data_IF_634600239138
#
_entry.id   IF_634600239138
#
_cell.length_a   1.000
_cell.length_b   1.000
_cell.length_c   1.000
_cell.angle_alpha   90.00
_cell.angle_beta   90.00
_cell.angle_gamma   90.00
#
_symmetry.space_group_name_H-M   'P 1'
#
loop_
_entity.id
_entity.type
_entity.pdbx_description
1 polymer ?
#
# COMPACT_ATOMS: atom_id res chain seq x y z
N UNK A 1 -3.13 -45.57 1.89
CA UNK A 1 -3.99 -44.11 1.12
C UNK A 1 -5.60 -44.34 0.60
N UNK A 2 -5.74 -45.32 0.02
CA UNK A 2 -7.38 -45.53 -0.26
C UNK A 2 -8.03 -45.32 1.58
N UNK A 3 -7.93 -45.64 2.45
CA UNK A 3 -8.39 -45.63 3.34
C UNK A 3 -8.62 -44.33 4.31
N UNK A 4 -7.66 -43.36 4.10
CA UNK A 4 -7.44 -42.12 3.81
C UNK A 4 -8.64 -41.30 3.28
N UNK A 5 -8.24 -41.42 1.94
CA UNK A 5 -9.17 -41.20 1.21
C UNK A 5 -10.67 -41.30 1.47
N UNK A 6 -10.88 -42.63 2.28
CA UNK A 6 -12.72 -42.93 2.33
C UNK A 6 -13.00 -41.99 3.66
N UNK A 7 -11.68 -41.89 4.68
CA UNK A 7 -12.46 -41.33 6.04
C UNK A 7 -12.82 -39.58 5.54
N UNK A 8 -11.93 -38.85 4.51
CA UNK A 8 -11.92 -37.71 4.41
C UNK A 8 -13.56 -37.61 3.51
N UNK A 9 -13.93 -38.34 2.57
CA UNK A 9 -14.98 -38.25 1.29
C UNK A 9 -16.41 -38.65 2.80
N UNK A 10 -16.41 -39.07 3.47
CA UNK A 10 -17.40 -39.40 4.27
C UNK A 10 -17.07 -38.35 5.54
N UNK A 11 -16.15 -37.61 5.92
CA UNK A 11 -16.40 -36.69 6.66
C UNK A 11 -16.97 -35.15 5.83
N UNK A 12 -16.58 -35.46 4.83
CA UNK A 12 -17.09 -34.14 3.83
C UNK A 12 -18.40 -34.16 3.66
N UNK A 13 -18.77 -35.27 3.09
CA UNK A 13 -20.31 -35.79 3.20
C UNK A 13 -21.33 -35.55 4.30
N UNK A 14 -20.52 -35.94 5.56
CA UNK A 14 -21.15 -35.39 6.77
C UNK A 14 -21.32 -33.99 7.14
N UNK A 15 -20.17 -33.44 6.87
CA UNK A 15 -20.15 -32.26 7.32
C UNK A 15 -21.30 -31.18 6.53
N UNK A 16 -21.21 -31.87 5.23
CA UNK A 16 -22.32 -31.00 4.29
C UNK A 16 -23.80 -31.30 4.71
N UNK A 17 -23.89 -32.71 5.15
CA UNK A 17 -25.42 -33.06 5.88
C UNK A 17 -25.41 -31.57 7.29
N UNK A 18 -24.55 -31.91 7.97
CA UNK A 18 -24.86 -31.10 9.34
C UNK A 18 -25.00 -29.60 8.63
N UNK A 19 -24.74 -29.28 7.55
CA UNK A 19 -25.23 -27.51 7.41
C UNK A 19 -26.58 -27.62 7.00
N UNK A 20 -27.19 -28.96 5.90
CA UNK A 20 -28.60 -29.02 5.99
C UNK A 20 -29.44 -29.41 7.44
N UNK A 21 -29.09 -29.64 7.95
CA UNK A 21 -29.98 -30.76 9.74
C UNK A 21 -30.49 -29.16 10.04
N UNK A 22 -29.67 -28.79 11.04
CA UNK A 22 -29.98 -27.54 11.81
C UNK A 22 -29.43 -26.26 11.30
N UNK A 23 -29.94 -25.61 10.30
CA UNK A 23 -29.73 -24.83 9.58
C UNK A 23 -29.44 -23.60 10.42
N UNK A 24 -30.37 -23.18 11.87
CA UNK A 24 -30.04 -21.50 12.51
C UNK A 24 -28.75 -21.68 13.35
N UNK A 25 -28.23 -23.07 13.88
CA UNK A 25 -27.55 -23.39 14.52
C UNK A 25 -26.06 -23.35 13.70
N UNK A 26 -26.26 -23.89 12.86
CA UNK A 26 -25.13 -23.75 11.85
C UNK A 26 -24.36 -22.45 11.13
N UNK A 27 -25.89 -21.75 10.58
CA UNK A 27 -25.69 -20.78 10.89
C UNK A 27 -25.09 -19.49 11.96
N UNK A 28 -25.20 -19.65 12.73
CA UNK A 28 -24.71 -18.55 13.90
C UNK A 28 -23.29 -19.37 14.02
N UNK A 29 -22.96 -20.55 14.64
CA UNK A 29 -21.91 -21.21 14.72
C UNK A 29 -20.70 -20.59 13.25
N UNK A 30 -20.85 -20.77 12.23
CA UNK A 30 -20.19 -20.32 10.74
C UNK A 30 -20.08 -18.97 10.83
N UNK A 31 -21.34 -18.44 10.89
CA UNK A 31 -21.10 -16.52 11.34
C UNK A 31 -20.10 -16.36 12.34
N UNK A 32 -19.76 -16.75 13.28
CA UNK A 32 -18.84 -15.98 14.31
C UNK A 32 -17.19 -16.66 13.22
N UNK A 33 -16.63 -18.08 12.94
CA UNK A 33 -15.90 -18.12 12.00
C UNK A 33 -15.69 -17.24 10.90
N UNK A 34 -16.57 -16.79 10.25
CA UNK A 34 -16.40 -16.08 8.67
C UNK A 34 -16.59 -14.71 9.21
N UNK A 35 -16.74 -14.01 10.07
CA UNK A 35 -16.49 -12.86 10.81
C UNK A 35 -15.26 -12.10 11.25
N UNK A 36 -15.05 -13.57 12.07
CA UNK A 36 -13.05 -13.63 12.52
C UNK A 36 -12.46 -13.57 11.35
N UNK A 37 -12.58 -15.13 10.22
CA UNK A 37 -11.63 -14.81 9.29
C UNK A 37 -11.84 -13.42 8.53
N UNK A 38 -13.06 -13.41 8.10
CA UNK A 38 -13.23 -11.79 7.39
C UNK A 38 -12.73 -10.19 8.09
N UNK A 39 -12.92 -9.93 9.15
CA UNK A 39 -12.03 -9.45 9.97
C UNK A 39 -10.75 -9.35 9.83
N UNK A 40 -9.86 -10.48 10.26
CA UNK A 40 -8.28 -10.63 9.88
C UNK A 40 -7.74 -10.61 8.28
N UNK A 41 -8.96 -11.04 7.49
CA UNK A 41 -7.83 -10.79 6.25
C UNK A 41 -8.39 -9.47 5.22
N UNK A 42 -9.59 -8.72 6.38
CA UNK A 42 -9.95 -7.38 5.60
C UNK A 42 -8.84 -6.33 5.97
N UNK A 43 -7.98 -6.49 7.15
CA UNK A 43 -7.29 -5.86 7.92
C UNK A 43 -5.88 -5.82 6.96
N UNK A 44 -5.47 -7.23 7.36
CA UNK A 44 -4.42 -7.34 6.28
C UNK A 44 -4.14 -7.11 5.20
N UNK A 45 -5.65 -7.70 4.23
CA UNK A 45 -5.45 -6.78 2.95
C UNK A 45 -5.32 -5.52 2.25
N UNK A 46 -5.82 -4.90 3.91
CA UNK A 46 -5.89 -3.40 3.65
C UNK A 46 -4.45 -2.98 3.49
N UNK A 47 -4.06 -3.18 4.93
CA UNK A 47 -2.41 -2.93 5.21
C UNK A 47 -1.74 -3.37 4.24
N UNK A 48 -1.32 -4.43 3.80
CA UNK A 48 -0.94 -5.16 2.61
C UNK A 48 -1.00 -3.96 1.22
N UNK A 49 -2.02 -4.04 1.05
CA UNK A 49 -2.36 -2.58 0.02
C UNK A 49 -2.17 -1.28 -0.02
N UNK A 50 -2.16 -1.04 1.33
CA UNK A 50 -1.26 0.57 1.52
C UNK A 50 0.44 0.43 1.43
N UNK A 51 0.65 -0.03 2.02
CA UNK A 51 1.96 -0.87 1.96
C UNK A 51 2.19 -0.90 0.46
N UNK A 52 1.54 -1.86 0.30
CA UNK A 52 2.46 -1.93 -1.55
C UNK A 52 2.05 -0.30 -2.38
N UNK A 53 1.04 -0.16 -2.39
CA UNK A 53 0.73 1.55 -3.23
C UNK A 53 1.82 2.77 -2.23
N UNK A 54 2.04 2.82 -1.61
CA UNK A 54 3.35 3.60 -1.05
C UNK A 54 4.52 3.18 -1.26
N UNK A 55 5.08 1.61 -1.54
CA UNK A 55 6.14 1.23 -2.00
C UNK A 55 5.96 1.54 -3.27
N UNK A 56 5.14 1.70 -4.18
CA UNK A 56 4.87 1.70 -5.83
C UNK A 56 5.02 3.26 -6.00
N UNK A 57 4.50 4.51 -5.24
CA UNK A 57 4.83 5.58 -5.39
C UNK A 57 6.16 5.88 -4.94
N UNK A 58 6.82 5.14 -3.78
CA UNK A 58 8.19 5.83 -3.77
C UNK A 58 8.97 4.89 -5.14
N UNK A 59 8.71 4.09 -5.52
CA UNK A 59 9.60 3.83 -6.53
C UNK A 59 9.57 4.30 -7.57
N UNK A 60 8.48 5.11 -7.67
CA UNK A 60 8.36 6.10 -9.13
C UNK A 60 8.92 7.33 -9.16
N UNK A 61 9.25 7.64 -7.38
CA UNK A 61 10.18 9.06 -6.75
C UNK A 61 12.14 8.88 -7.46
N UNK A 62 12.21 7.15 -7.63
CA UNK A 62 13.65 6.59 -7.82
C UNK A 62 14.25 6.40 -6.68
N UNK A 63 14.15 5.35 -6.36
CA UNK A 63 14.27 4.58 -4.70
C UNK A 63 15.47 5.09 -4.47
N UNK A 64 16.44 5.73 -4.90
CA UNK A 64 18.25 6.02 -5.12
C UNK A 64 18.39 7.32 -4.84
N UNK A 65 17.02 8.37 -4.77
CA UNK A 65 16.90 9.68 -4.60
C UNK A 65 16.94 10.20 -3.13
N UNK A 66 17.61 11.54 -2.84
CA UNK A 66 17.86 12.52 -1.34
C UNK A 66 17.34 13.64 -2.39
N UNK A 67 16.30 14.07 -1.30
CA UNK A 67 15.66 15.52 -1.54
C UNK A 67 15.84 16.66 -0.45
N UNK A 68 17.32 17.62 -0.84
CA UNK A 68 17.42 18.46 -0.23
C UNK A 68 16.28 19.42 0.04
N UNK A 69 16.01 19.94 0.90
CA UNK A 69 15.12 21.41 1.24
C UNK A 69 15.04 21.37 2.88
N UNK A 70 14.45 22.70 2.78
CA UNK A 70 13.74 23.80 4.12
C UNK A 70 13.62 22.94 5.06
N UNK A 71 12.74 21.99 5.12
CA UNK A 71 11.61 21.20 5.90
C UNK A 71 12.17 19.91 5.70
N UNK A 72 12.24 19.43 6.96
CA UNK A 72 12.45 17.40 7.14
C UNK A 72 10.61 17.45 6.72
N UNK A 73 10.94 16.28 6.02
CA UNK A 73 9.14 15.04 6.00
C UNK A 73 8.96 14.90 7.62
N UNK A 74 9.93 14.63 8.15
CA UNK A 74 9.66 13.71 9.56
C UNK A 74 9.93 14.85 10.39
N UNK A 75 9.77 14.78 11.54
CA UNK A 75 9.90 15.68 12.98
C UNK A 75 11.41 15.31 13.53
N UNK A 76 12.45 15.98 13.14
CA UNK A 76 13.72 15.91 13.80
C UNK A 76 13.89 16.60 15.15
N UNK A 77 14.86 16.66 15.74
CA UNK A 77 14.77 17.42 17.66
C UNK A 77 15.20 18.65 17.44
N UNK A 78 14.47 19.31 16.39
CA UNK A 78 14.00 20.79 16.33
C UNK A 78 12.56 21.26 16.66
N UNK A 79 12.94 22.82 17.80
CA UNK A 79 11.68 23.67 17.49
C UNK A 79 11.07 24.07 16.37
N UNK A 80 9.59 23.42 15.98
CA UNK A 80 9.16 24.03 14.12
C UNK A 80 8.98 25.81 14.03
N UNK A 81 9.69 26.49 15.19
CA UNK A 81 10.22 28.06 14.56
C UNK A 81 11.53 27.73 14.10
N UNK A 82 12.69 27.26 14.58
CA UNK A 82 13.56 26.74 13.77
C UNK A 82 13.77 26.53 12.15
N UNK A 83 12.66 25.80 11.93
CA UNK A 83 12.58 25.17 10.52
C UNK A 83 11.89 27.08 9.73
N UNK A 84 11.55 27.95 10.09
CA UNK A 84 10.90 28.92 10.12
C UNK A 84 12.01 29.99 9.12
N UNK A 85 13.39 29.70 10.01
CA UNK A 85 14.16 30.67 9.82
C UNK A 85 15.19 30.20 9.22
N UNK A 86 15.45 28.64 8.29
CA UNK A 86 16.27 28.10 7.52
C UNK A 86 15.86 28.62 5.85
N UNK A 87 17.13 29.36 5.23
CA UNK A 87 17.03 29.64 4.18
C UNK A 87 16.57 28.67 3.40
N UNK A 88 15.97 28.51 2.13
CA UNK A 88 15.48 27.88 0.91
C UNK A 88 17.00 27.43 0.05
N UNK A 89 16.65 26.13 -0.54
CA UNK A 89 18.11 25.57 -1.46
C UNK A 89 17.99 27.04 -2.76
N UNK A 90 19.07 26.86 -3.38
CA UNK A 90 19.09 28.04 -4.32
C UNK A 90 20.26 27.50 -5.67
N UNK A 91 19.72 27.84 -6.74
CA UNK A 91 20.61 27.46 -7.55
C UNK A 91 21.94 27.27 -7.82
N UNK A 92 22.65 28.39 -7.17
CA UNK A 92 23.70 28.57 -6.90
C UNK A 92 24.09 27.16 -6.02
N UNK A 93 24.02 26.76 -4.40
CA UNK A 93 23.55 25.92 -4.36
C UNK A 93 23.72 24.34 -5.15
N UNK A 94 22.69 24.08 -6.07
CA UNK A 94 22.56 22.98 -7.19
C UNK A 94 23.75 22.54 -8.23
N UNK A 95 24.10 24.49 -8.55
CA UNK A 95 25.33 24.23 -9.07
C UNK A 95 26.86 23.72 -8.47
N UNK A 96 26.83 24.36 -7.33
CA UNK A 96 28.57 23.97 -6.53
C UNK A 96 28.07 22.46 -6.44
N UNK A 97 26.71 21.49 -5.99
CA UNK A 97 26.81 20.11 -5.73
C UNK A 97 26.65 19.10 -7.18
N UNK A 98 26.57 19.69 -7.89
CA UNK A 98 27.16 19.07 -8.68
C UNK A 98 28.46 19.28 -9.81
N UNK A 99 29.72 19.91 -8.82
CA UNK A 99 30.66 19.90 -8.95
C UNK A 99 31.59 18.82 -7.70
N UNK A 100 30.62 18.93 -6.86
CA UNK A 100 31.15 18.82 -5.26
C UNK A 100 30.89 17.21 -5.30
N UNK A 101 29.89 16.83 -5.35
CA UNK A 101 29.46 15.55 -5.40
C UNK A 101 29.59 14.23 -6.75
N UNK A 102 30.94 13.12 -6.62
CA UNK A 102 31.37 12.35 -7.04
C UNK A 102 30.08 11.32 -7.46
N UNK A 103 29.81 10.89 -6.06
CA UNK A 103 28.62 9.63 -6.04
C UNK A 103 27.14 10.41 -6.44
N UNK A 104 27.13 11.44 -6.87
CA UNK A 104 25.84 11.18 -7.74
C UNK A 104 25.35 11.11 -9.22
N UNK A 105 25.07 9.97 -9.85
CA UNK A 105 24.30 9.56 -10.67
C UNK A 105 23.83 10.95 -11.83
N UNK A 106 23.12 11.91 -10.98
CA UNK A 106 22.24 13.04 -11.65
C UNK A 106 21.65 14.01 -10.20
N UNK A 107 21.78 15.13 -10.59
CA UNK A 107 21.82 16.20 -9.54
C UNK A 107 20.83 17.41 -10.26
N UNK A 108 19.35 17.82 -9.66
CA UNK A 108 18.42 18.27 -10.59
C UNK A 108 17.94 19.28 -9.48
N UNK A 109 17.30 20.48 -10.15
CA UNK A 109 16.80 21.17 -8.88
C UNK A 109 15.22 21.28 -9.34
N UNK A 110 14.29 21.53 -8.49
CA UNK A 110 12.78 22.33 -8.81
C UNK A 110 12.28 23.14 -7.79
N UNK A 111 11.13 23.98 -8.30
CA UNK A 111 10.48 24.74 -7.70
C UNK A 111 9.10 25.35 -8.42
N UNK A 112 8.56 24.87 -7.20
CA UNK A 112 6.94 24.58 -7.42
C UNK A 112 6.28 26.54 -7.13
N UNK A 113 5.17 26.52 -7.66
CA UNK A 113 4.58 27.85 -7.78
C UNK A 113 3.19 27.48 -7.61
N UNK A 114 1.89 27.89 -7.61
CA UNK A 114 0.62 28.17 -7.82
C UNK A 114 0.41 29.30 -8.88
N UNK A 115 -0.19 28.61 -10.22
CA UNK A 115 -0.09 29.57 -11.05
C UNK A 115 -1.50 29.07 -11.97
N UNK A 116 -2.26 30.48 -12.84
CA UNK A 116 -3.65 30.26 -13.68
C UNK A 116 -3.09 29.81 -14.88
N UNK A 117 -3.33 28.82 -15.11
CA UNK A 117 -3.35 27.87 -16.55
C UNK A 117 -4.63 28.47 -17.48
N UNK A 118 -4.49 28.07 -18.44
CA UNK A 118 -5.39 28.31 -19.80
C UNK A 118 -5.11 28.13 -20.81
N UNK A 119 -6.42 27.46 -21.31
CA UNK A 119 -5.98 27.07 -22.68
C UNK A 119 -7.30 27.92 -23.44
N UNK A 120 -7.16 28.56 -24.51
CA UNK A 120 -8.42 29.40 -25.17
C UNK A 120 -9.16 30.14 -24.18
N UNK A 121 -10.37 29.64 -24.06
CA UNK A 121 -11.29 30.12 -23.18
C UNK A 121 -11.79 29.04 -21.89
N UNK A 122 -11.13 28.33 -22.19
CA UNK A 122 -10.96 27.43 -20.44
C UNK A 122 -9.84 27.65 -19.62
N UNK A 123 -10.17 28.01 -18.07
CA UNK A 123 -9.00 28.43 -17.08
C UNK A 123 -8.46 27.59 -15.78
N UNK A 124 -8.01 27.05 -15.75
CA UNK A 124 -7.47 26.19 -14.22
C UNK A 124 -6.48 27.39 -13.16
N UNK A 125 -7.73 28.17 -11.88
CA UNK A 125 -7.35 29.15 -11.44
C UNK A 125 -5.92 28.50 -10.30
N UNK A 126 -5.98 26.75 -9.97
CA UNK A 126 -5.45 26.43 -9.00
C UNK A 126 -4.38 25.51 -9.33
N UNK A 127 -3.71 25.57 -10.67
CA UNK A 127 -2.64 24.82 -11.19
C UNK A 127 -1.48 25.15 -10.45
N UNK A 128 -0.43 23.94 -10.77
CA UNK A 128 0.66 23.90 -10.16
C UNK A 128 1.53 24.76 -11.66
N UNK A 129 2.53 25.29 -11.23
CA UNK A 129 3.98 25.16 -12.43
C UNK A 129 5.17 24.82 -11.73
N UNK A 130 5.91 23.79 -12.15
CA UNK A 130 7.19 23.05 -11.70
C UNK A 130 8.26 23.70 -12.80
N UNK A 131 9.01 24.31 -12.15
CA UNK A 131 10.44 24.53 -13.04
C UNK A 131 11.24 23.85 -12.91
N UNK A 132 11.99 23.29 -14.10
CA UNK A 132 12.97 22.03 -13.15
C UNK A 132 14.33 22.92 -14.00
N UNK A 133 15.49 22.00 -13.45
CA UNK A 133 16.56 22.58 -14.42
C UNK A 133 16.96 20.63 -15.09
N UNK A 134 18.31 20.68 -15.49
CA UNK A 134 19.02 19.77 -16.62
C UNK A 134 18.57 18.59 -15.36
N UNK A 135 18.89 17.40 -16.09
CA UNK A 135 18.74 15.58 -15.40
C UNK A 135 17.61 15.74 -14.60
N UNK A 136 16.72 16.52 -14.59
CA UNK A 136 15.24 16.08 -13.74
C UNK A 136 14.79 14.94 -14.24
N UNK A 137 14.73 15.06 -15.98
CA UNK A 137 14.14 13.54 -15.87
C UNK A 137 14.78 11.87 -15.63
N UNK A 138 16.24 12.66 -15.04
CA UNK A 138 17.25 11.08 -14.82
C UNK A 138 17.01 11.08 -13.10
N UNK A 139 16.44 11.98 -12.09
CA UNK A 139 16.31 12.02 -10.52
C UNK A 139 14.85 11.37 -11.00
N UNK A 140 14.02 12.19 -11.54
CA UNK A 140 12.73 11.30 -11.37
C UNK A 140 11.90 11.02 -12.90
N UNK A 141 11.55 9.63 -12.49
CA UNK A 141 10.94 8.66 -13.68
C UNK A 141 9.44 9.68 -13.87
N UNK A 142 9.44 10.25 -15.11
CA UNK A 142 8.42 10.68 -15.70
C UNK A 142 7.55 9.61 -17.02
N UNK A 143 6.67 9.06 -17.11
CA UNK A 143 6.25 8.23 -17.84
C UNK A 143 5.27 9.45 -18.62
N UNK A 144 5.57 9.21 -20.13
CA UNK A 144 4.80 9.79 -20.96
C UNK A 144 4.08 9.25 -21.60
N UNK A 145 2.34 9.88 -22.14
CA UNK A 145 1.51 9.27 -22.65
C UNK A 145 1.83 9.71 -24.20
N UNK A 146 2.21 11.04 -24.68
CA UNK A 146 2.79 11.97 -25.71
C UNK A 146 3.92 12.88 -25.95
N UNK A 147 4.82 13.13 -26.80
CA UNK A 147 5.58 13.68 -26.78
C UNK A 147 6.88 13.25 -25.95
N UNK A 148 7.91 14.14 -25.56
CA UNK A 148 9.37 14.11 -25.34
C UNK A 148 9.08 14.84 -23.66
N UNK A 149 10.66 14.61 -23.28
CA UNK A 149 11.10 15.55 -22.16
C UNK A 149 12.13 16.73 -22.91
N UNK A 150 12.58 17.99 -22.27
CA UNK A 150 13.18 18.81 -22.69
C UNK A 150 14.29 18.26 -23.28
N UNK A 151 14.65 19.05 -24.16
CA UNK A 151 16.30 18.98 -24.59
C UNK A 151 17.29 19.53 -24.07
N UNK A 152 18.30 19.51 -23.70
CA UNK A 152 19.16 20.34 -23.09
C UNK A 152 19.21 21.73 -23.67
N UNK A 153 19.16 22.35 -24.54
CA UNK A 153 18.59 23.14 -25.58
C UNK A 153 17.78 24.14 -24.49
N UNK A 154 16.44 23.67 -24.49
CA UNK A 154 15.39 24.91 -23.76
C UNK A 154 15.62 24.57 -22.88
N UNK A 155 16.06 23.98 -21.95
CA UNK A 155 16.72 24.12 -20.52
C UNK A 155 17.54 25.37 -20.06
N UNK A 156 18.61 24.83 -20.91
CA UNK A 156 19.69 25.93 -20.52
C UNK A 156 19.57 27.60 -21.17
N UNK A 157 18.66 27.48 -22.07
CA UNK A 157 18.44 28.59 -23.02
C UNK A 157 17.42 29.10 -22.52
N UNK A 158 16.16 28.42 -21.51
CA UNK A 158 15.02 28.99 -21.24
C UNK A 158 13.98 29.34 -22.20
N UNK A 159 13.84 28.26 -23.05
CA UNK A 159 12.88 27.98 -24.22
C UNK A 159 11.57 28.08 -23.48
N UNK A 160 10.40 28.51 -24.33
CA UNK A 160 9.06 28.71 -23.80
C UNK A 160 8.00 27.97 -23.84
N UNK A 161 8.63 26.53 -23.48
CA UNK A 161 8.52 24.66 -23.62
C UNK A 161 7.24 24.20 -22.56
N UNK A 162 6.64 23.47 -22.32
CA UNK A 162 6.04 23.05 -21.07
C UNK A 162 5.65 21.27 -21.07
N UNK A 163 5.49 20.71 -20.77
CA UNK A 163 5.06 19.56 -20.27
C UNK A 163 3.93 19.82 -18.95
N UNK A 164 2.81 18.81 -19.91
CA UNK A 164 1.68 18.96 -19.04
C UNK A 164 1.02 17.95 -18.64
N UNK A 165 0.64 18.09 -17.04
CA UNK A 165 -0.26 16.92 -16.29
C UNK A 165 -0.91 16.49 -17.08
N UNK A 166 -1.59 15.01 -16.67
CA UNK A 166 -3.04 14.65 -17.80
C UNK A 166 -4.04 14.87 -17.11
N UNK A 167 -4.24 15.65 -15.84
CA UNK A 167 -5.49 16.50 -15.27
C UNK A 167 -5.61 17.85 -16.27
N UNK A 168 -4.24 18.60 -16.16
CA UNK A 168 -4.54 19.57 -16.99
C UNK A 168 -5.25 19.58 -19.05
N UNK A 169 -4.79 18.39 -19.01
CA UNK A 169 -5.05 17.97 -20.42
C UNK A 169 -7.29 17.77 -20.45
N UNK A 170 -6.87 16.63 -19.43
CA UNK A 170 -8.47 16.68 -19.48
C UNK A 170 -9.52 17.92 -18.98
N UNK A 171 -9.19 18.55 -18.17
CA UNK A 171 -10.01 19.43 -18.35
C UNK A 171 -10.14 20.94 -18.95
N UNK A 172 -8.73 21.09 -19.63
CA UNK A 172 -8.39 22.10 -20.58
C UNK A 172 -8.82 22.05 -22.13
N UNK A 173 -8.54 21.04 -22.75
CA UNK A 173 -8.59 20.30 -23.78
C UNK A 173 -9.54 19.75 -24.39
N UNK A 174 -10.37 19.85 -25.32
CA UNK A 174 -11.53 18.90 -26.02
C UNK A 174 -11.39 17.26 -25.88
N UNK A 175 -12.02 16.26 -26.00
CA UNK A 175 -11.66 15.09 -26.13
C UNK A 175 -11.34 14.81 -27.42
N UNK A 176 -10.03 14.35 -26.98
CA UNK A 176 -9.53 13.38 -28.76
C UNK A 176 -8.70 14.18 -29.32
N UNK A 177 -8.54 15.83 -28.69
CA UNK A 177 -7.45 16.73 -29.11
C UNK A 177 -6.02 16.50 -28.98
N UNK A 178 -4.84 16.05 -29.74
CA UNK A 178 -3.40 16.54 -29.37
C UNK A 178 -3.24 17.72 -28.70
N UNK A 179 -2.39 17.65 -27.36
CA UNK A 179 -1.94 19.04 -26.90
C UNK A 179 -0.80 19.19 -27.42
N UNK A 180 0.23 18.26 -28.32
CA UNK A 180 1.85 18.63 -28.50
C UNK A 180 1.28 19.49 -29.70
N UNK A 181 2.43 20.52 -29.69
CA UNK A 181 2.77 21.78 -30.18
C UNK A 181 1.59 22.87 -30.44
N UNK A 182 0.78 22.74 -29.50
CA UNK A 182 -0.16 24.00 -29.11
C UNK A 182 0.17 24.37 -27.96
N UNK A 183 -0.33 26.00 -27.92
CA UNK A 183 0.26 27.13 -27.12
C UNK A 183 -0.65 27.19 -25.87
N UNK A 184 -0.30 27.32 -24.34
CA UNK A 184 -1.20 27.11 -23.67
C UNK A 184 -0.15 28.57 -22.76
N UNK A 185 -1.59 29.34 -22.45
CA UNK A 185 -1.19 30.59 -21.15
C UNK A 185 -0.64 30.14 -19.64
N UNK A 186 0.18 30.48 -18.97
CA UNK A 186 0.38 30.62 -17.90
C UNK A 186 0.74 31.79 -17.16
N UNK A 187 -0.18 32.32 -16.12
CA UNK A 187 0.12 33.61 -15.73
C UNK A 187 -0.15 34.67 -17.32
N UNK A 188 -1.07 34.26 -18.36
CA UNK A 188 -0.65 35.40 -19.38
C UNK A 188 0.63 35.44 -20.07
N UNK A 189 1.53 34.16 -20.15
CA UNK A 189 2.56 33.96 -20.92
C UNK A 189 2.32 32.71 -21.85
N UNK A 190 2.68 33.29 -22.67
CA UNK A 190 2.37 31.57 -24.19
C UNK A 190 3.65 30.62 -23.78
N UNK A 191 3.19 29.16 -23.55
CA UNK A 191 4.17 28.08 -23.51
C UNK A 191 3.83 27.53 -24.73
N UNK A 192 4.67 26.63 -25.71
CA UNK A 192 4.67 25.44 -26.71
C UNK A 192 4.59 24.20 -25.67
N UNK A 193 3.48 23.29 -25.63
CA UNK A 193 3.45 21.56 -24.97
C UNK A 193 4.30 20.98 -26.01
N UNK A 194 5.59 20.27 -25.31
CA UNK A 194 6.08 19.13 -26.03
C UNK A 194 5.91 18.01 -25.16
N UNK A 195 5.45 18.18 -24.36
CA UNK A 195 5.03 16.75 -23.36
C UNK A 195 3.78 16.43 -23.13
N UNK A 196 2.93 15.61 -23.00
CA UNK A 196 2.06 15.29 -21.80
C UNK A 196 2.35 13.62 -21.20
N UNK A 197 2.28 14.23 -19.73
CA UNK A 197 2.11 13.05 -19.04
C UNK A 197 0.98 11.88 -18.82
N UNK A 198 1.39 10.69 -18.63
CA UNK A 198 0.31 9.75 -18.14
C UNK A 198 -0.38 9.67 -17.02
N UNK A 199 -1.66 9.50 -17.02
CA UNK A 199 -1.89 9.66 -15.96
C UNK A 199 -1.67 9.01 -14.92
N UNK A 200 -1.18 9.20 -13.75
CA UNK A 200 -0.44 8.83 -12.22
C UNK A 200 -1.35 8.23 -11.09
N UNK A 201 -2.83 9.31 -11.48
CA UNK A 201 -3.96 9.10 -10.45
C UNK A 201 -3.16 9.09 -9.05
N UNK A 202 -4.46 9.56 -8.08
CA UNK A 202 -4.34 9.83 -6.72
C UNK A 202 -3.61 8.26 -6.23
N UNK A 203 -2.31 8.63 -5.71
CA UNK A 203 -1.61 8.10 -4.99
C UNK A 203 -1.99 8.04 -3.54
N UNK A 204 -1.75 7.44 -2.38
CA UNK A 204 -1.88 7.76 -0.77
C UNK A 204 -0.88 9.15 -0.76
N UNK A 205 0.15 9.30 -1.30
CA UNK A 205 0.88 10.36 -0.93
C UNK A 205 0.80 11.16 -2.58
N UNK A 206 -0.13 12.67 -2.36
CA UNK A 206 -0.27 13.29 -3.31
C UNK A 206 1.27 13.91 -3.78
N UNK A 207 1.79 13.43 -4.63
CA UNK A 207 2.70 13.39 -5.50
C UNK A 207 2.64 13.44 -6.62
N UNK A 208 1.58 13.60 -7.53
CA UNK A 208 1.17 13.54 -8.78
C UNK A 208 1.24 14.90 -9.60
N UNK A 209 1.66 14.53 -10.56
CA UNK A 209 2.06 15.77 -11.97
C UNK A 209 0.97 16.24 -12.54
N UNK A 210 -0.06 14.87 -11.91
CA UNK A 210 -1.05 15.22 -13.35
C UNK A 210 -2.15 16.83 -13.24
N UNK A 211 -1.76 17.13 -12.18
CA UNK A 211 -2.08 18.97 -12.25
C UNK A 211 -1.52 19.89 -12.51
N UNK A 212 0.07 19.37 -12.86
CA UNK A 212 0.78 20.05 -12.94
C UNK A 212 1.12 20.96 -14.61
N UNK A 213 2.23 21.54 -14.78
CA UNK A 213 2.89 22.10 -15.36
C UNK A 213 4.46 22.00 -15.67
N UNK A 214 4.73 21.47 -16.23
CA UNK A 214 6.24 21.55 -16.08
C UNK A 214 7.12 22.07 -17.27
N UNK A 215 8.47 23.15 -16.63
CA UNK A 215 8.73 23.90 -17.60
C UNK A 215 10.20 24.09 -17.01
N UNK A 216 11.25 24.96 -18.26
CA UNK A 216 12.31 24.93 -18.02
C UNK A 216 12.73 26.05 -16.50
N UNK A 217 13.70 25.64 -16.31
CA UNK A 217 13.72 26.89 -14.88
C UNK A 217 14.64 28.12 -15.13
N UNK A 218 14.98 28.01 -16.23
CA UNK A 218 15.67 29.33 -17.09
C UNK A 218 14.72 30.36 -17.37
N UNK A 219 13.46 29.87 -17.95
CA UNK A 219 12.39 30.12 -18.73
C UNK A 219 11.53 30.77 -17.41
N UNK A 220 11.21 30.12 -16.30
CA UNK A 220 10.46 30.35 -15.07
C UNK A 220 11.14 31.40 -14.26
N UNK A 221 12.72 31.58 -14.30
CA UNK A 221 12.93 32.74 -13.59
C UNK A 221 13.26 34.20 -14.59
N UNK A 222 12.38 34.11 -15.67
CA UNK A 222 12.06 35.42 -16.13
C UNK A 222 11.00 36.34 -15.93
N UNK A 223 9.86 35.60 -14.82
CA UNK A 223 8.20 36.38 -13.93
C UNK A 223 8.50 35.82 -13.22
N UNK A 224 9.27 35.19 -12.38
CA UNK A 224 9.14 34.72 -10.83
C UNK A 224 10.28 34.34 -10.25
N UNK A 225 10.51 35.17 -9.13
CA UNK A 225 11.61 35.61 -8.62
C UNK A 225 11.33 34.38 -7.25
N UNK A 226 12.64 33.78 -7.09
CA UNK A 226 12.84 32.32 -5.57
C UNK A 226 13.38 32.90 -4.22
N UNK A 227 13.73 34.07 -4.57
CA UNK A 227 14.78 34.82 -3.60
C UNK A 227 13.48 35.15 -2.91
N UNK A 228 13.54 34.61 -1.52
CA UNK A 228 12.57 35.67 -0.71
C UNK A 228 11.19 35.28 -0.48
N UNK A 229 10.77 34.36 -1.77
CA UNK A 229 9.42 33.89 -2.23
C UNK A 229 8.89 32.87 -0.58
N UNK A 230 8.04 33.11 0.26
CA UNK A 230 7.37 31.97 0.99
C UNK A 230 6.95 30.89 0.38
N UNK A 231 6.04 31.16 -0.64
CA UNK A 231 5.32 30.32 -1.78
C UNK A 231 5.91 29.39 -2.24
N UNK A 232 7.24 29.47 -2.64
CA UNK A 232 7.67 29.07 -3.79
C UNK A 232 8.80 27.92 -2.94
N UNK A 233 7.82 26.19 -3.02
CA UNK A 233 8.48 24.80 -2.40
C UNK A 233 10.39 24.84 -3.57
N UNK A 234 10.96 24.90 -3.02
CA UNK A 234 12.11 24.76 -3.64
C UNK A 234 12.93 23.50 -2.92
N UNK A 235 13.21 22.30 -4.02
CA UNK A 235 13.94 21.26 -3.04
C UNK A 235 15.74 21.29 -4.94
N UNK A 236 16.95 20.14 -4.26
CA UNK A 236 17.47 20.24 -4.81
C UNK A 236 17.04 18.58 -5.04
N UNK A 237 17.27 17.71 -5.78
CA UNK A 237 17.54 16.31 -6.23
C UNK A 237 19.07 15.52 -6.12
N UNK A 238 19.23 14.73 -5.33
CA UNK A 238 20.56 13.85 -5.99
C UNK A 238 20.27 12.60 -5.80
N UNK A 239 20.51 12.25 -7.03
CA UNK A 239 20.37 10.75 -7.25
C UNK A 239 21.90 9.91 -6.96
N UNK A 240 21.97 9.20 -6.64
CA UNK A 240 23.30 8.13 -6.06
C UNK A 240 23.47 7.53 -7.44
N UNK A 241 24.82 7.03 -7.45
CA UNK A 241 24.98 6.40 -8.15
C UNK A 241 24.39 4.22 -8.19
N UNK A 242 24.08 3.45 -8.61
CA UNK A 242 24.30 2.22 -8.60
C UNK A 242 25.19 1.59 -7.78
N UNK A 243 24.89 1.21 -6.12
CA UNK A 243 25.95 0.64 -5.84
C UNK A 243 26.30 1.20 -4.81
N UNK A 244 26.08 2.68 -4.85
CA UNK A 244 26.21 3.95 -3.19
C UNK A 244 25.08 3.69 -2.39
N UNK A 245 25.61 3.30 -0.73
CA UNK A 245 24.57 3.44 0.10
C UNK A 245 23.99 4.34 -0.27
N UNK A 246 22.78 4.39 0.32
CA UNK A 246 22.08 6.60 0.81
C UNK A 246 22.99 6.53 2.02
N UNK A 247 22.24 6.02 2.56
CA UNK A 247 23.67 6.47 4.21
C UNK A 247 24.82 7.38 3.86
N UNK A 248 25.28 6.64 3.23
CA UNK A 248 27.19 6.99 2.81
C UNK A 248 26.60 8.37 1.97
N UNK A 249 25.71 8.70 0.95
CA UNK A 249 25.27 9.45 0.54
C UNK A 249 24.95 10.69 0.83
N UNK A 250 24.22 9.82 1.74
CA UNK A 250 23.17 11.29 2.71
C UNK A 250 24.71 11.83 3.59
N UNK A 251 25.71 11.50 4.03
CA UNK A 251 26.48 11.81 4.61
C UNK A 251 27.92 12.80 3.60
N UNK A 252 27.86 12.17 2.81
CA UNK A 252 28.94 13.03 1.71
C UNK A 252 27.75 14.27 1.14
N UNK A 253 26.62 14.38 0.99
CA UNK A 253 25.55 15.77 0.59
C UNK A 253 25.11 16.79 1.90
N UNK A 254 25.64 15.59 3.13
CA UNK A 254 25.97 16.86 4.31
C UNK A 254 26.66 17.63 4.54
N UNK A 255 28.35 16.59 4.24
CA UNK A 255 29.69 17.23 3.95
C UNK A 255 29.38 19.07 2.93
N UNK A 256 29.13 18.44 1.77
CA UNK A 256 29.03 19.35 0.78
C UNK A 256 28.16 20.19 1.05
N UNK A 257 26.83 20.30 1.58
CA UNK A 257 25.97 21.34 1.86
C UNK A 257 26.54 21.98 3.43
N UNK A 258 26.94 21.39 4.20
CA UNK A 258 27.76 22.23 5.32
C UNK A 258 28.53 23.35 4.73
N UNK A 259 29.25 22.44 3.73
CA UNK A 259 30.54 23.57 3.11
C UNK A 259 30.31 24.63 2.20
N UNK A 260 29.31 24.57 1.66
CA UNK A 260 28.54 25.52 0.67
C UNK A 260 27.81 26.52 1.44
N UNK A 261 27.38 26.05 2.84
CA UNK A 261 26.78 27.10 3.56
C UNK A 261 27.65 27.24 4.55
N UNK A 262 28.96 27.17 4.47
CA UNK A 262 30.08 27.87 5.46
C UNK A 262 29.47 27.59 7.13
N UNK A 263 28.53 26.28 7.39
CA UNK A 263 28.76 25.87 8.45
C UNK A 263 29.53 25.60 9.74
N UNK A 264 29.41 25.64 10.94
CA UNK A 264 30.79 25.69 11.35
C UNK A 264 30.40 23.83 12.31
N UNK A 265 31.37 23.54 12.38
CA UNK A 265 31.19 21.73 13.17
C UNK A 265 30.04 21.89 14.03
N UNK A 266 29.80 22.91 14.95
CA UNK A 266 29.24 22.58 16.13
C UNK A 266 27.69 23.21 15.57
N UNK A 267 27.25 24.08 14.92
CA UNK A 267 26.19 24.58 14.10
C UNK A 267 25.30 23.46 13.61
N UNK A 268 24.35 23.25 14.32
CA UNK A 268 22.92 22.60 13.01
C UNK A 268 22.56 22.45 12.23
N UNK A 269 22.58 21.61 11.16
CA UNK A 269 22.42 21.66 9.68
C UNK A 269 21.20 22.81 9.34
N UNK A 270 21.25 23.97 8.72
CA UNK A 270 20.09 24.91 8.34
C UNK A 270 19.35 24.33 6.70
N UNK A 271 19.50 23.00 6.92
CA UNK A 271 18.77 22.43 5.55
C UNK A 271 18.29 20.88 5.90
N UNK A 272 17.54 20.71 5.58
CA UNK A 272 16.93 19.09 5.36
C UNK A 272 17.45 18.10 4.46
N UNK A 273 17.88 16.87 4.44
CA UNK A 273 18.03 15.94 3.90
C UNK A 273 16.89 14.97 3.90
N UNK A 274 16.09 14.82 3.41
CA UNK A 274 14.87 13.98 2.89
C UNK A 274 14.79 12.60 2.03
N UNK A 275 14.13 11.83 2.31
CA UNK A 275 14.38 10.25 2.05
C UNK A 275 12.79 9.43 1.65
N UNK A 276 12.43 9.29 0.62
CA UNK A 276 11.42 8.21 0.37
C UNK A 276 10.96 7.37 1.27
N UNK A 277 12.26 6.73 1.44
CA UNK A 277 12.12 5.42 2.52
C UNK A 277 11.57 6.22 3.94
N UNK A 278 11.88 7.44 4.60
CA UNK A 278 11.34 7.72 5.89
C UNK A 278 9.90 7.67 6.05
N UNK A 279 9.06 8.12 4.74
CA UNK A 279 7.90 8.40 5.14
C UNK A 279 7.24 6.73 5.03
N UNK A 280 8.10 5.66 4.26
CA UNK A 280 7.45 4.15 4.57
C UNK A 280 7.76 3.96 5.73
N UNK A 281 8.90 4.20 6.25
CA UNK A 281 9.11 3.48 7.70
C UNK A 281 8.27 4.54 8.78
N UNK A 282 7.80 5.24 8.65
CA UNK A 282 7.17 6.14 9.86
C UNK A 282 5.60 5.29 9.54
N UNK A 283 5.02 5.17 8.81
CA UNK A 283 4.16 4.63 8.48
C UNK A 283 3.99 2.88 8.93
N UNK A 284 5.61 2.40 9.49
CA UNK A 284 5.02 0.81 9.69
C UNK A 284 4.81 0.74 11.30
N UNK A 285 4.55 1.85 12.00
CA UNK A 285 4.20 1.41 13.51
C UNK A 285 2.63 1.73 13.84
N UNK A 286 2.40 2.44 12.45
CA UNK A 286 0.78 2.63 12.57
C UNK A 286 0.29 1.15 11.74
N UNK A 287 0.72 1.01 10.79
CA UNK A 287 0.44 -0.36 10.19
C UNK A 287 0.54 -1.80 11.12
N UNK A 288 1.61 -1.57 12.03
CA UNK A 288 1.46 -2.37 13.28
C UNK A 288 0.48 -2.73 14.24
N UNK A 289 0.11 -1.15 14.87
CA UNK A 289 -1.02 -0.81 15.29
C UNK A 289 -2.48 -1.84 14.69
N UNK A 290 -2.30 -1.17 13.72
CA UNK A 290 -3.94 -1.83 13.00
C UNK A 290 -3.87 -3.11 12.60
N UNK A 291 -2.69 -4.00 12.23
CA UNK A 291 -2.78 -5.37 12.57
C UNK A 291 -2.77 -5.72 14.05
N UNK A 292 -2.58 -5.33 14.78
CA UNK A 292 -3.00 -5.85 16.14
C UNK A 292 -4.24 -5.71 16.41
N UNK A 293 -4.97 -4.31 15.99
CA UNK A 293 -6.42 -4.45 16.19
C UNK A 293 -6.89 -5.22 15.91
N UNK A 294 -6.97 -5.91 14.43
CA UNK A 294 -7.24 -6.82 13.43
C UNK A 294 -7.11 -7.98 14.02
N UNK A 295 -6.40 -8.70 14.18
CA UNK A 295 -5.63 -9.75 15.03
C UNK A 295 -6.96 -9.74 16.56
N UNK A 296 -6.51 -9.01 17.34
CA UNK A 296 -7.58 -8.92 18.32
C UNK A 296 -9.08 -9.27 18.02
N UNK A 297 -9.54 -8.08 17.58
CA UNK A 297 -11.09 -7.83 16.85
C UNK A 297 -11.41 -9.79 16.40
N UNK A 298 -10.34 -9.82 15.38
CA UNK A 298 -10.77 -11.66 14.55
C UNK A 298 -10.45 -12.31 15.80
N UNK A 299 -9.66 -12.17 16.12
CA UNK A 299 -9.49 -13.50 17.54
C UNK A 299 -10.53 -13.63 18.24
N UNK A 300 -10.76 -12.92 18.74
CA UNK A 300 -12.03 -12.87 19.85
C UNK A 300 -13.35 -13.20 18.75
N UNK A 301 -13.78 -13.10 17.54
CA UNK A 301 -14.48 -13.47 17.03
C UNK A 301 -14.20 -15.08 16.47
N UNK A 302 -13.39 -15.31 15.96
CA UNK A 302 -12.75 -16.34 16.08
C UNK A 302 -13.20 -17.53 17.11
N UNK A 303 -12.72 -17.19 18.40
CA UNK A 303 -12.80 -17.48 19.46
C UNK A 303 -14.65 -18.30 19.73
N UNK A 304 -15.03 -16.83 19.61
CA UNK A 304 -16.81 -17.20 19.69
C UNK A 304 -17.42 -18.15 18.97
N UNK A 305 -16.67 -18.43 17.54
CA UNK A 305 -17.08 -18.94 16.23
C UNK A 305 -16.53 -20.47 16.66
N UNK A 306 -15.57 -20.69 17.22
CA UNK A 306 -15.01 -21.89 17.43
C UNK A 306 -16.09 -22.55 18.80
N UNK A 307 -16.19 -21.61 19.64
CA UNK A 307 -16.78 -22.28 20.91
C UNK A 307 -18.47 -22.74 20.06
N UNK A 308 -19.06 -21.98 18.90
CA UNK A 308 -20.55 -22.13 18.26
C UNK A 308 -20.11 -23.45 17.55
N UNK A 309 -18.80 -23.83 16.87
CA UNK A 309 -18.36 -25.15 16.20
C UNK A 309 -18.37 -26.19 17.25
N UNK A 310 -17.46 -25.97 18.25
CA UNK A 310 -17.72 -27.39 19.33
C UNK A 310 -18.97 -27.28 19.44
N UNK A 311 -19.89 -26.44 20.04
CA UNK A 311 -21.43 -27.28 20.78
C UNK A 311 -21.46 -27.87 19.63
N UNK A 312 -21.72 -27.52 17.85
CA UNK A 312 -22.25 -28.17 16.91
C UNK A 312 -21.92 -29.51 17.03
N UNK A 313 -20.46 -29.89 17.18
CA UNK A 313 -19.51 -31.08 17.19
C UNK A 313 -20.10 -31.97 18.42
N UNK A 314 -20.47 -31.35 19.90
CA UNK A 314 -20.77 -31.63 20.59
C UNK A 314 -22.56 -32.63 20.59
N UNK A 315 -23.54 -31.68 19.82
CA UNK A 315 -24.54 -32.43 19.51
C UNK A 315 -24.39 -33.47 18.50
N UNK A 316 -23.88 -33.10 17.39
CA UNK A 316 -23.84 -34.15 16.85
C UNK A 316 -22.80 -35.83 16.85
N UNK A 317 -22.13 -35.44 17.76
CA UNK A 317 -21.22 -36.94 18.32
C UNK A 317 -22.70 -37.59 19.45
N UNK A 318 -23.53 -36.82 20.32
CA UNK A 318 -24.60 -37.20 20.40
C UNK A 318 -25.50 -38.16 20.21
N UNK A 319 -25.83 -37.05 18.73
CA UNK A 319 -27.33 -37.65 18.08
C UNK A 319 -26.49 -39.23 17.02
N UNK A 320 -25.34 -39.32 16.63
CA UNK A 320 -24.23 -40.39 16.41
C UNK A 320 -23.97 -41.40 17.20
N UNK A 321 -24.05 -40.90 18.56
CA UNK A 321 -23.44 -42.19 19.21
C UNK A 321 -23.53 -43.09 19.14
N UNK A 322 -25.17 -44.07 18.83
CA UNK A 322 -25.56 -45.46 18.42
C UNK A 322 -24.91 -45.76 17.24
N UNK A 323 -24.38 -45.05 16.09
CA UNK A 323 -23.43 -45.40 15.19
C UNK A 323 -21.85 -45.46 15.37
N UNK A 324 -21.85 -43.92 16.37
CA UNK A 324 -20.34 -44.55 17.15
C UNK A 324 -19.99 -46.16 17.62
N UNK A 325 -21.04 -46.10 18.58
CA UNK A 325 -21.10 -47.52 18.87
C UNK A 325 -20.75 -48.95 18.15
N UNK A 326 -21.92 -49.09 17.04
CA UNK A 326 -21.45 -49.66 16.09
C UNK A 326 -20.06 -50.04 15.42
N UNK A 327 -19.48 -48.52 14.86
CA UNK A 327 -18.28 -48.54 14.20
C UNK A 327 -17.39 -49.11 15.39
N UNK A 328 -17.23 -49.10 16.62
CA UNK A 328 -16.66 -49.68 17.53
C UNK A 328 -16.38 -51.30 17.72
N UNK A 329 -17.96 -51.64 17.73
CA UNK A 329 -18.25 -53.31 17.59
C UNK A 329 -17.87 -54.08 16.75
N UNK A 330 -17.86 -53.20 15.53
CA UNK A 330 -17.23 -53.63 14.61
C UNK A 330 -15.10 -53.60 14.17
N UNK A 331 -14.99 -52.88 15.31
CA UNK A 331 -13.16 -53.00 15.89
C UNK A 331 -12.61 -51.57 15.08
N UNK A 332 -13.39 -50.35 15.27
CA UNK A 332 -12.82 -49.12 14.36
C UNK A 332 -11.92 -48.55 15.94
N UNK A 333 -10.98 -48.01 15.81
CA UNK A 333 -9.65 -47.61 16.48
C UNK A 333 -10.41 -46.24 17.17
N UNK A 334 -10.38 -46.24 18.60
CA UNK A 334 -10.64 -45.05 19.21
C UNK A 334 -9.92 -43.37 18.49
N UNK A 335 -8.80 -43.49 18.02
CA UNK A 335 -7.82 -42.58 16.94
C UNK A 335 -9.12 -41.98 15.87
N UNK A 336 -9.44 -43.37 14.88
CA UNK A 336 -9.99 -43.45 13.90
C UNK A 336 -11.14 -42.33 13.84
N UNK A 337 -12.14 -42.68 14.89
CA UNK A 337 -13.43 -41.86 15.71
C UNK A 337 -12.96 -40.42 15.41
N UNK A 338 -11.87 -40.11 16.26
CA UNK A 338 -11.36 -39.01 16.55
C UNK A 338 -10.94 -37.96 15.37
N UNK A 339 -10.33 -38.67 14.65
CA UNK A 339 -9.95 -38.21 13.70
C UNK A 339 -11.10 -37.72 12.73
N UNK A 340 -12.14 -38.49 12.36
CA UNK A 340 -13.32 -38.41 11.62
C UNK A 340 -13.91 -37.23 11.77
N UNK A 341 -14.35 -37.29 13.52
CA UNK A 341 -14.73 -35.65 13.91
C UNK A 341 -14.17 -34.35 13.98
N UNK A 342 -12.62 -34.30 13.89
CA UNK A 342 -11.84 -33.84 13.86
C UNK A 342 -11.26 -33.14 12.26
N UNK A 343 -11.55 -33.78 11.57
CA UNK A 343 -11.81 -33.50 10.14
C UNK A 343 -13.29 -32.75 9.60
N UNK A 344 -13.84 -33.22 10.16
CA UNK A 344 -15.08 -32.58 10.14
C UNK A 344 -15.37 -31.21 10.85
N UNK A 345 -15.24 -30.89 11.88
CA UNK A 345 -14.69 -29.72 12.20
C UNK A 345 -13.85 -28.76 11.43
N UNK A 346 -12.91 -28.93 11.15
CA UNK A 346 -11.91 -28.01 10.50
C UNK A 346 -12.52 -28.21 8.82
N UNK A 347 -13.31 -29.00 8.19
CA UNK A 347 -14.08 -28.69 6.94
C UNK A 347 -15.10 -27.70 7.26
N UNK A 348 -15.91 -27.69 8.12
CA UNK A 348 -16.73 -26.56 8.63
C UNK A 348 -16.20 -24.81 8.62
N UNK A 349 -14.95 -25.25 9.46
CA UNK A 349 -14.42 -23.76 9.71
C UNK A 349 -13.64 -23.47 8.70
N UNK A 350 -13.23 -24.37 7.41
CA UNK A 350 -12.47 -23.99 6.29
C UNK A 350 -14.00 -23.30 5.56
N UNK A 351 -14.63 -23.74 5.49
CA UNK A 351 -15.85 -23.09 4.56
C UNK A 351 -16.52 -22.14 5.28
N UNK A 352 -16.46 -21.57 6.54
CA UNK A 352 -16.69 -20.40 7.16
C UNK A 352 -15.53 -19.54 6.48
N UNK A 353 -14.15 -19.78 6.73
CA UNK A 353 -13.26 -19.39 5.88
C UNK A 353 -13.40 -18.88 4.66
N UNK A 354 -13.51 -19.55 3.86
CA UNK A 354 -13.67 -19.38 2.37
C UNK A 354 -15.06 -18.55 1.94
N UNK A 355 -15.48 -18.39 2.55
CA UNK A 355 -17.20 -17.70 2.80
C UNK A 355 -16.84 -16.06 3.34
N UNK A 356 -15.78 -16.35 4.21
CA UNK A 356 -15.13 -14.74 4.74
C UNK A 356 -14.17 -14.15 3.71
N UNK A 357 -13.60 -15.11 3.48
CA UNK A 357 -12.37 -14.31 2.06
C UNK A 357 -12.74 -14.11 0.98
N UNK A 358 -14.09 -14.98 0.54
CA UNK A 358 -15.02 -14.46 -0.91
C UNK A 358 -15.61 -12.86 -0.78
N UNK A 359 -15.63 -12.88 0.77
CA UNK A 359 -16.13 -11.70 1.06
C UNK A 359 -15.48 -9.68 0.79
N UNK A 360 -14.12 -10.47 1.87
CA UNK A 360 -13.49 -9.48 1.35
C UNK A 360 -12.74 -9.36 -0.39
N UNK A 361 -12.81 -10.30 -1.02
CA UNK A 361 -12.03 -10.64 -2.27
C UNK A 361 -13.57 -9.47 -3.16
N UNK A 362 -14.96 -9.70 -2.58
CA UNK A 362 -15.94 -9.09 -4.00
C UNK A 362 -15.94 -7.47 -2.76
N UNK A 363 -15.98 -6.92 -1.57
CA UNK A 363 -15.89 -5.85 -1.02
C UNK A 363 -13.95 -5.37 -1.91
N UNK A 364 -13.21 -5.64 -2.37
CA UNK A 364 -12.02 -5.04 -2.92
C UNK A 364 -12.60 -4.91 -4.21
N UNK A 365 -13.02 -5.82 -5.09
CA UNK A 365 -13.36 -5.54 -6.45
C UNK A 365 -14.50 -4.40 -6.33
N UNK A 366 -15.14 -3.91 -5.76
CA UNK A 366 -15.80 -3.15 -5.38
C UNK A 366 -14.96 -1.54 -5.39
N UNK A 367 -14.14 -1.92 -4.07
CA UNK A 367 -13.65 -0.42 -3.95
C UNK A 367 -12.62 0.24 -4.80
N UNK A 368 -11.91 -0.95 -5.36
CA UNK A 368 -11.14 -0.73 -6.83
C UNK A 368 -12.17 0.01 -8.23
N UNK A 369 -13.23 -0.29 -8.11
CA UNK A 369 -13.98 0.33 -9.18
C UNK A 369 -14.38 2.10 -8.51
N UNK A 370 -14.32 1.96 -7.29
CA UNK A 370 -14.80 3.28 -6.58
C UNK A 370 -13.69 4.26 -6.59
N UNK A 371 -12.88 3.65 -6.42
CA UNK A 371 -11.44 4.50 -5.56
C UNK A 371 -10.66 4.50 -6.69
N UNK A 372 -9.29 5.27 -6.74
CA UNK A 372 -8.40 4.80 -7.95
C UNK A 372 -6.88 4.45 -6.43
N UNK A 373 -7.75 3.20 -6.15
CA UNK A 373 -6.74 2.47 -5.00
C UNK A 373 -6.76 1.56 -5.30
N UNK A 374 -5.71 0.87 -5.34
CA UNK A 374 -5.87 -0.43 -5.39
C UNK A 374 -5.84 -1.63 -4.55
N UNK A 375 -6.43 -2.33 -4.11
CA UNK A 375 -6.88 -3.33 -2.68
C UNK A 375 -6.65 -4.83 -3.58
N UNK A 376 -5.91 -5.40 -3.10
CA UNK A 376 -4.77 -6.36 -3.91
C UNK A 376 -5.11 -7.71 -3.02
N UNK A 377 -5.73 -8.46 -2.76
CA UNK A 377 -6.21 -9.69 -1.67
C UNK A 377 -4.55 -10.41 -2.05
N UNK A 378 -3.87 -11.06 -1.81
CA UNK A 378 -2.49 -11.76 -2.02
C UNK A 378 -2.49 -13.38 -1.90
N UNK A 379 -2.00 -14.19 -2.52
CA UNK A 379 -2.01 -15.62 -2.15
C UNK A 379 -1.57 -15.66 -0.99
N UNK A 380 -0.61 -14.84 -0.43
CA UNK A 380 -0.36 -14.75 1.23
C UNK A 380 -1.20 -15.12 2.24
N UNK A 381 -2.60 -14.17 1.85
CA UNK A 381 -3.91 -13.13 3.04
C UNK A 381 -4.52 -14.66 2.67
N UNK A 382 -5.07 -15.20 1.70
CA UNK A 382 -5.46 -16.49 1.39
C UNK A 382 -4.98 -17.44 1.87
N UNK A 383 -3.64 -17.73 1.77
CA UNK A 383 -3.29 -18.98 2.35
C UNK A 383 -3.26 -19.10 4.12
N UNK A 384 -2.95 -17.58 4.38
CA UNK A 384 -3.12 -17.04 6.17
C UNK A 384 -4.56 -17.75 6.20
N UNK A 385 -5.72 -17.51 5.65
CA UNK A 385 -6.89 -17.64 6.72
C UNK A 385 -7.33 -18.70 5.96
N UNK A 386 -6.92 -19.78 4.95
CA UNK A 386 -6.89 -21.44 5.46
C UNK A 386 -6.15 -21.77 6.64
N UNK A 387 -4.90 -21.33 7.06
CA UNK A 387 -4.39 -22.02 7.85
C UNK A 387 -4.74 -21.41 9.21
N UNK A 388 -5.64 -20.38 9.70
CA UNK A 388 -6.00 -19.81 10.49
C UNK A 388 -7.31 -20.87 10.49
N UNK A 389 -8.27 -20.78 9.69
CA UNK A 389 -9.44 -21.76 10.03
C UNK A 389 -9.04 -23.14 10.26
N UNK A 390 -8.19 -23.87 9.55
CA UNK A 390 -8.18 -24.78 10.03
C UNK A 390 -7.34 -24.82 11.58
N UNK A 391 -6.61 -24.08 12.16
CA UNK A 391 -6.35 -24.41 13.49
C UNK A 391 -7.26 -23.92 14.27
N UNK A 392 -8.40 -23.13 13.90
CA UNK A 392 -9.65 -23.31 14.91
C UNK A 392 -10.47 -24.42 14.42
N UNK A 393 -10.52 -24.87 13.39
CA UNK A 393 -11.38 -26.10 13.46
C UNK A 393 -10.51 -27.22 14.21
N UNK A 394 -9.36 -27.46 14.51
CA UNK A 394 -8.71 -28.67 14.64
C UNK A 394 -9.06 -27.60 16.85
N UNK A 395 -8.52 -26.55 17.08
CA UNK A 395 -8.97 -26.68 18.64
C UNK A 395 -10.38 -26.86 18.92
N UNK A 396 -11.38 -26.38 18.00
CA UNK A 396 -12.51 -26.19 18.25
C UNK A 396 -13.14 -27.50 18.28
N UNK A 397 -12.74 -28.66 17.52
CA UNK A 397 -13.13 -30.01 17.35
C UNK A 397 -12.02 -30.96 18.22
N UNK A 398 -11.48 -30.72 18.93
CA UNK A 398 -10.28 -31.66 19.91
C UNK A 398 -11.00 -32.05 20.93
N UNK A 399 -11.69 -31.28 21.72
CA UNK A 399 -12.58 -31.98 23.04
C UNK A 399 -13.80 -32.85 22.44
N UNK A 400 -14.56 -32.29 21.36
CA UNK A 400 -15.85 -33.39 20.71
C UNK A 400 -15.14 -34.51 20.59
N UNK A 401 -14.09 -34.37 19.41
CA UNK A 401 -13.43 -35.43 18.57
C UNK A 401 -12.99 -36.58 20.00
N UNK A 402 -12.38 -36.26 20.31
CA UNK A 402 -11.82 -37.20 22.20
C UNK A 402 -12.96 -37.37 22.45
N UNK A 403 -13.98 -36.95 22.96
CA UNK A 403 -14.85 -37.76 23.78
C UNK A 403 -15.90 -39.01 22.56
N UNK A 404 -16.13 -38.55 21.59
CA UNK A 404 -16.77 -39.39 20.89
C UNK A 404 -15.73 -40.39 20.49
N UNK A 405 -14.16 -40.42 20.11
CA UNK A 405 -13.33 -41.76 20.54
C UNK A 405 -13.19 -42.33 21.91
N UNK A 406 -13.60 -41.99 22.68
CA UNK A 406 -13.85 -42.74 24.25
C UNK A 406 -15.03 -43.08 24.78
N UNK A 407 -15.94 -42.64 24.42
CA UNK A 407 -17.42 -43.37 24.41
C UNK A 407 -17.33 -45.24 24.72
N UNK A 408 -18.11 -45.78 25.44
CA UNK A 408 -18.05 -47.42 25.56
C UNK A 408 -18.96 -47.09 24.29
N UNK A 409 -18.57 -49.04 23.84
CA UNK A 409 -19.09 -49.53 22.43
C UNK A 409 -20.88 -50.29 23.48
N UNK A 410 -21.02 -50.26 24.33
CA UNK A 410 -22.04 -51.05 24.52
C UNK A 410 -23.16 -50.38 25.66
N UNK A 411 -22.34 -48.87 26.31
CA UNK A 411 -23.42 -48.09 26.74
C UNK A 411 -24.21 -47.00 25.30
N UNK A 412 -22.84 -46.79 24.25
CA UNK A 412 -23.63 -46.09 23.01
C UNK A 412 -24.37 -46.68 22.20
N UNK A 413 -24.98 -48.04 22.12
CA UNK A 413 -25.58 -48.95 21.34
C UNK A 413 -26.87 -48.52 22.17
N UNK A 414 -26.65 -48.68 23.78
CA UNK A 414 -28.17 -48.59 24.92
C UNK A 414 -28.44 -47.42 24.64
N UNK A 415 -27.93 -46.49 24.31
CA UNK A 415 -28.43 -44.90 24.01
C UNK A 415 -29.74 -44.87 22.96
N UNK A 416 -30.67 -44.68 23.40
CA UNK A 416 -31.91 -44.27 22.87
C UNK A 416 -31.93 -42.85 22.85
#
# INVERSE_FOLDING_TARGET
MKAAMHIFWESFTQAMNELKGNKLRTFLSLLGVTIGIFCIISITTFVDSLERNIKSSVAKLGSNTLYIEKWPWMEEDYAWWDYLNRPNVSLQEWKSLRTELPSAAAISMLASKDAKIKFQEQSLENGTIVMVTEDFDKTWNLDFRDGRFFVTSELTTGSAAAIIGYTIYEELFPTGVNPIGKELSIDGRKVSIVGLLQKEGKGLIDISFDKTVIIPMQYGLQFTTLKGNIESNQQILCRAHDGVTLDAFKDEIRGAMRNIRSLKPKEKDNFAINEMSMIANAMQPIFSIINWIGIFIGGFSLLVGGFGIANIMFVSVKERTNLIGIKKALGAKKIMIAFEFLIEAVILCIFGGIIGMLIVYLLALVINRMVDFEVFMSLRNFSIGIIISSIIGVLAGLIPAILAGNLDPVEAIRSK
#
